data_IF_247161752575
#
_entry.id   IF_247161752575
#
_cell.length_a   1.000
_cell.length_b   1.000
_cell.length_c   1.000
_cell.angle_alpha   90.00
_cell.angle_beta   90.00
_cell.angle_gamma   90.00
#
_symmetry.space_group_name_H-M   'P 1'
#
loop_
_entity.id
_entity.type
_entity.pdbx_description
1 polymer ?
#
# COMPACT_ATOMS: atom_id res chain seq x y z
N UNK A 1 -15.85 19.04 -13.12
CA UNK A 1 -16.47 17.94 -12.85
C UNK A 1 -16.14 16.75 -13.68
N UNK A 2 -15.40 16.03 -12.38
CA UNK A 2 -15.27 14.62 -12.88
C UNK A 2 -16.65 13.41 -13.80
N UNK A 3 -16.74 13.48 -14.50
CA UNK A 3 -18.17 12.75 -14.51
C UNK A 3 -18.13 11.31 -13.88
N UNK A 4 -19.19 11.05 -13.18
CA UNK A 4 -18.86 9.96 -12.47
C UNK A 4 -19.98 8.45 -12.76
N UNK A 5 -20.05 8.73 -14.11
CA UNK A 5 -20.58 7.89 -14.74
C UNK A 5 -20.59 7.56 -16.48
N UNK A 6 -20.30 6.59 -17.11
CA UNK A 6 -19.75 6.39 -18.47
C UNK A 6 -19.86 5.02 -18.79
N UNK A 7 -21.27 4.33 -19.11
CA UNK A 7 -21.86 3.32 -20.09
C UNK A 7 -21.07 1.86 -19.64
N UNK A 8 -21.50 2.07 -18.38
CA UNK A 8 -21.37 0.73 -17.35
C UNK A 8 -20.01 0.43 -16.97
N UNK A 9 -18.82 1.60 -17.38
CA UNK A 9 -17.29 1.69 -16.93
C UNK A 9 -17.18 2.41 -15.42
N UNK A 10 -16.99 1.63 -14.61
CA UNK A 10 -16.84 2.19 -13.09
C UNK A 10 -15.93 3.28 -13.39
N UNK A 11 -15.57 4.51 -12.60
CA UNK A 11 -14.99 5.43 -12.39
C UNK A 11 -13.41 4.86 -11.76
N UNK A 12 -12.31 5.06 -12.34
CA UNK A 12 -10.92 4.95 -11.62
C UNK A 12 -11.09 5.14 -10.12
N UNK A 13 -10.43 4.35 -8.97
CA UNK A 13 -10.02 4.91 -7.65
C UNK A 13 -8.65 5.63 -7.68
N UNK A 14 -8.98 6.95 -7.14
CA UNK A 14 -8.40 7.81 -7.29
C UNK A 14 -7.46 8.23 -6.09
N UNK A 15 -6.23 8.66 -5.86
CA UNK A 15 -5.56 8.99 -4.89
C UNK A 15 -6.08 10.46 -5.06
N UNK A 16 -6.54 11.21 -3.73
CA UNK A 16 -6.97 12.49 -4.39
C UNK A 16 -6.32 13.26 -2.47
N UNK A 17 -5.06 14.95 -3.42
CA UNK A 17 -4.50 15.73 -2.39
C UNK A 17 -5.82 16.37 -2.14
N UNK A 18 -6.28 16.23 -0.71
CA UNK A 18 -7.67 17.80 -0.60
C UNK A 18 -6.86 18.71 0.13
N UNK A 19 -6.28 19.95 0.07
CA UNK A 19 -6.34 21.32 0.50
C UNK A 19 -7.53 22.13 1.15
N UNK A 20 -7.73 22.27 2.47
CA UNK A 20 -8.99 22.81 3.15
C UNK A 20 -8.25 23.95 4.10
N UNK A 21 -8.44 25.62 3.37
CA UNK A 21 -7.66 26.34 3.62
C UNK A 21 -8.53 27.28 4.80
N UNK A 22 -8.94 27.03 5.94
CA UNK A 22 -9.65 27.89 7.09
C UNK A 22 -9.53 29.39 7.21
N UNK A 23 -10.91 30.16 6.27
CA UNK A 23 -10.72 31.34 6.78
C UNK A 23 -11.71 31.62 8.42
N UNK A 24 -11.69 32.85 8.95
CA UNK A 24 -12.55 33.24 10.35
C UNK A 24 -14.11 32.84 10.42
N UNK A 25 -14.45 33.08 9.05
CA UNK A 25 -15.76 32.47 8.67
C UNK A 25 -16.34 32.03 7.60
N UNK A 26 -15.16 31.77 6.94
CA UNK A 26 -15.42 30.59 5.21
C UNK A 26 -14.21 29.47 5.43
N UNK A 27 -14.33 28.67 4.18
CA UNK A 27 -13.34 27.81 3.77
C UNK A 27 -13.25 27.48 2.56
N UNK A 28 -12.16 27.30 1.91
CA UNK A 28 -11.80 26.85 0.68
C UNK A 28 -10.77 25.70 0.65
N UNK A 29 -11.78 24.63 -0.78
CA UNK A 29 -11.39 23.18 -0.42
C UNK A 29 -10.77 22.94 -1.89
N UNK A 30 -9.67 22.86 -2.05
CA UNK A 30 -9.08 22.29 -3.09
C UNK A 30 -8.96 20.81 -3.16
N UNK A 31 -8.84 20.00 -4.53
CA UNK A 31 -8.89 19.05 -4.53
C UNK A 31 -8.13 18.69 -5.86
N UNK A 32 -6.95 17.96 -5.86
CA UNK A 32 -5.91 17.38 -7.08
C UNK A 32 -5.55 16.08 -6.88
N UNK A 33 -6.09 14.97 -7.76
CA UNK A 33 -5.60 14.16 -8.36
C UNK A 33 -4.20 14.06 -8.16
N UNK A 34 -3.86 13.03 -7.81
CA UNK A 34 -2.26 12.52 -7.40
C UNK A 34 -2.12 10.88 -7.81
N UNK A 35 -0.70 10.83 -7.91
CA UNK A 35 -0.33 9.16 -8.30
C UNK A 35 -1.10 8.89 -10.08
N UNK A 36 -1.58 9.88 -10.38
CA UNK A 36 -2.71 9.84 -11.95
C UNK A 36 -2.34 8.63 -12.53
N UNK A 37 -3.37 7.67 -13.05
CA UNK A 37 -2.42 7.00 -14.46
C UNK A 37 -2.66 5.90 -13.74
N UNK A 38 -3.05 5.31 -12.26
CA UNK A 38 -3.13 4.29 -11.28
C UNK A 38 -4.65 3.99 -10.57
N UNK A 39 -5.55 2.82 -11.20
CA UNK A 39 -6.90 2.25 -10.17
C UNK A 39 -5.43 1.80 -9.00
N UNK A 40 -5.86 2.48 -7.52
CA UNK A 40 -4.94 2.07 -6.30
C UNK A 40 -6.29 2.10 -5.11
N UNK A 41 -5.87 1.08 -4.21
CA UNK A 41 -6.61 1.29 -2.64
C UNK A 41 -6.16 1.14 -1.65
N UNK A 42 -6.51 1.22 -0.43
CA UNK A 42 -5.60 1.27 0.89
C UNK A 42 -4.22 1.95 0.60
N UNK A 43 -4.58 3.45 0.64
CA UNK A 43 -3.22 4.23 0.79
C UNK A 43 -2.37 4.30 2.29
N UNK A 44 -1.53 3.80 2.25
CA UNK A 44 -0.44 3.77 3.56
C UNK A 44 0.31 4.82 3.29
N UNK A 45 0.51 5.46 4.75
CA UNK A 45 1.88 6.01 4.93
C UNK A 45 2.69 5.45 6.22
N UNK A 46 3.99 5.83 6.03
CA UNK A 46 4.71 5.49 6.95
C UNK A 46 3.93 5.63 8.30
N UNK A 47 3.97 4.83 9.67
CA UNK A 47 2.91 5.48 11.20
C UNK A 47 3.82 6.55 11.69
N UNK A 48 5.09 6.45 11.35
CA UNK A 48 6.15 7.11 12.33
C UNK A 48 5.61 8.58 12.23
N UNK A 49 4.96 8.98 10.96
CA UNK A 49 4.13 10.08 9.90
C UNK A 49 2.75 10.28 9.97
N UNK A 50 2.33 9.28 10.55
CA UNK A 50 0.57 9.65 10.94
C UNK A 50 0.16 11.24 11.17
N UNK A 51 -0.50 11.86 10.34
CA UNK A 51 -1.05 12.71 10.62
C UNK A 51 0.25 14.23 10.51
N UNK A 52 1.10 14.03 10.07
CA UNK A 52 2.45 14.77 9.65
C UNK A 52 2.42 15.25 8.00
N UNK A 53 2.53 16.61 8.23
CA UNK A 53 2.58 17.18 6.72
C UNK A 53 4.19 16.29 5.86
N UNK A 54 5.60 15.87 6.74
CA UNK A 54 5.94 15.80 6.03
C UNK A 54 6.30 14.92 5.40
N UNK A 55 5.21 13.91 5.47
CA UNK A 55 5.02 13.05 4.63
C UNK A 55 5.36 12.88 3.11
N UNK A 56 6.46 11.78 2.77
CA UNK A 56 6.58 11.89 1.07
C UNK A 56 6.10 10.54 0.62
N UNK A 57 6.28 9.57 1.47
CA UNK A 57 6.01 8.14 1.02
C UNK A 57 4.46 7.41 0.91
N UNK A 58 3.83 7.40 0.22
CA UNK A 58 2.59 6.47 0.33
C UNK A 58 2.27 5.47 -0.50
N UNK A 59 2.08 4.32 0.04
CA UNK A 59 1.99 2.80 -0.29
C UNK A 59 0.46 2.79 -0.38
N UNK A 60 0.20 1.12 -1.51
CA UNK A 60 -0.85 1.13 -1.59
C UNK A 60 -0.96 -0.11 -2.37
N UNK A 61 -2.25 -0.54 -2.40
CA UNK A 61 -2.72 -1.83 -3.19
C UNK A 61 -2.79 -1.11 -4.55
N UNK A 62 -2.84 -2.29 -5.69
CA UNK A 62 -2.31 -1.57 -7.23
C UNK A 62 -3.09 -2.50 -7.66
N UNK A 63 -4.01 -1.88 -8.58
CA UNK A 63 -5.38 -2.49 -8.90
C UNK A 63 -4.90 -2.84 -10.46
N UNK A 64 -4.87 -1.55 -11.45
CA UNK A 64 -4.87 -1.48 -12.74
C UNK A 64 -4.54 0.01 -13.17
N UNK A 65 -3.86 0.20 -14.21
CA UNK A 65 -3.80 1.54 -15.08
C UNK A 65 -4.45 1.89 -16.23
N UNK A 66 -5.90 1.00 -16.67
CA UNK A 66 -6.42 1.17 -17.28
C UNK A 66 -7.62 2.05 -17.64
N UNK A 67 -7.71 3.50 -16.59
CA UNK A 67 -8.69 4.08 -16.58
C UNK A 67 -9.96 3.75 -15.92
N UNK A 68 -10.00 2.84 -15.62
CA UNK A 68 -10.97 2.24 -15.07
C UNK A 68 -11.12 1.62 -14.03
N UNK A 69 -11.93 1.26 -13.12
CA UNK A 69 -12.05 0.23 -11.98
C UNK A 69 -12.92 -0.88 -11.99
N UNK A 70 -12.68 -1.84 -11.45
CA UNK A 70 -12.98 -2.69 -11.28
C UNK A 70 -12.11 -4.47 -11.64
N UNK A 71 -10.88 -3.92 -11.31
CA UNK A 71 -9.85 -5.14 -11.15
C UNK A 71 -9.60 -5.19 -9.76
N UNK A 72 -9.69 -6.62 -9.50
CA UNK A 72 -8.90 -6.85 -8.31
C UNK A 72 -7.39 -6.24 -7.88
N UNK A 73 -7.13 -6.20 -6.60
CA UNK A 73 -5.89 -5.44 -6.78
C UNK A 73 -4.42 -6.67 -7.02
N UNK A 74 -3.79 -6.29 -7.98
CA UNK A 74 -2.82 -7.22 -8.38
C UNK A 74 -1.56 -7.05 -8.19
N UNK A 75 -1.36 -6.25 -7.10
CA UNK A 75 0.34 -5.62 -6.73
C UNK A 75 0.45 -4.50 -6.31
N UNK A 76 1.60 -3.88 -5.85
CA UNK A 76 1.11 -3.08 -5.12
C UNK A 76 2.18 -1.70 -6.02
N UNK A 77 2.30 -0.22 -5.11
CA UNK A 77 2.95 1.04 -5.68
C UNK A 77 2.93 1.35 -4.54
N UNK A 78 4.28 2.68 -4.83
CA UNK A 78 4.75 3.51 -4.44
C UNK A 78 4.41 4.73 -4.83
N UNK A 79 4.09 5.99 -4.21
CA UNK A 79 3.81 7.37 -5.12
C UNK A 79 4.54 8.20 -4.30
N UNK A 80 5.54 8.87 -4.59
CA UNK A 80 6.38 9.87 -3.83
C UNK A 80 6.17 11.47 -4.22
N UNK A 81 4.96 11.73 -2.80
CA UNK A 81 4.93 13.48 -2.88
C UNK A 81 5.24 14.02 -3.56
N UNK A 82 6.86 14.11 -2.94
CA UNK A 82 7.67 15.49 -3.88
C UNK A 82 7.90 15.59 -5.26
N UNK A 83 8.56 14.40 -5.29
CA UNK A 83 8.85 14.13 -6.82
C UNK A 83 7.52 13.85 -7.94
N UNK A 84 6.43 13.49 -7.57
CA UNK A 84 5.30 12.50 -8.44
C UNK A 84 5.71 11.13 -9.14
N UNK A 85 7.17 10.77 -8.80
CA UNK A 85 6.94 9.39 -9.23
C UNK A 85 5.96 8.47 -8.63
N UNK A 86 5.94 7.25 -9.62
CA UNK A 86 5.38 6.32 -9.01
C UNK A 86 5.83 5.17 -9.45
N UNK A 87 6.08 4.08 -8.99
CA UNK A 87 6.77 2.96 -8.91
C UNK A 87 6.24 1.65 -8.35
N UNK A 88 5.63 0.85 -9.22
CA UNK A 88 4.33 -0.45 -9.21
C UNK A 88 5.08 -1.71 -9.51
N UNK A 89 4.89 -2.46 -8.31
CA UNK A 89 5.42 -3.84 -8.73
C UNK A 89 4.04 -4.60 -9.22
N UNK A 90 3.99 -5.72 -9.91
CA UNK A 90 3.03 -5.93 -10.39
C UNK A 90 2.90 -7.77 -9.59
N UNK A 91 2.05 -8.19 -9.38
CA UNK A 91 2.02 -9.99 -8.97
C UNK A 91 2.28 -10.97 -10.40
N UNK A 92 2.97 -12.17 -10.18
CA UNK A 92 2.70 -12.95 -12.01
C UNK A 92 1.21 -12.96 -11.64
N UNK A 93 0.88 -13.67 -13.56
CA UNK A 93 -0.39 -13.72 -13.71
C UNK A 93 -1.50 -14.33 -12.38
N UNK A 94 -2.67 -14.26 -12.37
CA UNK A 94 -3.23 -15.18 -11.61
C UNK A 94 -3.03 -15.21 -10.07
N UNK A 95 -2.50 -13.91 -9.79
CA UNK A 95 -1.94 -14.00 -8.13
C UNK A 95 -3.15 -12.39 -7.70
N UNK A 96 -3.30 -12.26 -6.35
CA UNK A 96 -4.48 -11.33 -6.45
C UNK A 96 -3.85 -10.44 -4.45
N UNK A 97 -3.81 -9.43 -4.35
CA UNK A 97 -3.09 -8.80 -3.43
C UNK A 97 -3.79 -8.34 -2.43
N UNK A 98 -3.57 -8.10 -1.42
CA UNK A 98 -4.43 -7.47 -0.43
C UNK A 98 -3.89 -5.93 -0.22
N UNK A 99 -4.18 -5.71 1.43
CA UNK A 99 -3.39 -4.10 1.82
C UNK A 99 -2.01 -4.59 2.24
N UNK A 100 -1.40 -3.80 2.23
CA UNK A 100 0.13 -3.33 2.47
C UNK A 100 -0.23 -3.07 4.56
N UNK A 101 0.78 -3.82 5.15
CA UNK A 101 1.22 -3.06 6.32
C UNK A 101 2.69 -2.81 6.29
N UNK A 102 2.57 -1.56 6.68
CA UNK A 102 3.79 -0.85 6.74
C UNK A 102 4.71 -1.18 8.36
N UNK A 103 6.14 -1.51 7.85
CA UNK A 103 6.77 -2.16 9.27
C UNK A 103 7.89 -1.17 9.39
N UNK A 104 7.82 -0.25 10.05
CA UNK A 104 8.88 0.45 10.36
C UNK A 104 10.24 -0.57 10.62
N UNK A 105 11.52 0.08 10.00
CA UNK A 105 13.14 -0.63 10.14
C UNK A 105 12.98 -0.16 11.61
N UNK A 106 13.73 -1.11 12.74
CA UNK A 106 14.01 -0.66 13.89
C UNK A 106 15.36 0.72 13.40
N UNK A 107 15.80 1.46 14.39
CA UNK A 107 16.49 2.31 13.83
C UNK A 107 18.30 2.00 13.59
N UNK A 108 18.33 0.57 14.53
CA UNK A 108 19.90 -0.03 14.84
C UNK A 108 19.96 -0.96 13.40
N UNK A 109 18.82 -1.16 12.76
CA UNK A 109 19.18 -1.94 11.14
C UNK A 109 18.84 -1.08 10.53
N UNK A 110 18.46 0.31 10.18
CA UNK A 110 18.16 1.40 9.38
C UNK A 110 19.30 1.92 8.19
N UNK A 111 19.38 1.25 6.83
CA UNK A 111 20.06 1.57 6.45
C UNK A 111 20.33 2.91 6.05
N UNK A 112 19.14 3.64 5.89
CA UNK A 112 19.11 5.12 5.86
C UNK A 112 18.30 5.90 6.74
N UNK A 113 18.16 7.29 6.68
CA UNK A 113 17.36 8.14 7.41
C UNK A 113 15.81 8.23 6.99
N UNK A 114 15.68 8.04 5.29
CA UNK A 114 14.98 7.57 4.30
C UNK A 114 13.64 7.51 4.78
N UNK A 115 12.55 8.00 4.73
CA UNK A 115 11.31 7.56 5.34
C UNK A 115 10.55 6.26 4.28
N UNK A 116 11.90 5.99 3.19
CA UNK A 116 11.43 4.39 2.51
C UNK A 116 12.14 3.69 3.46
N UNK A 117 12.57 3.52 3.75
CA UNK A 117 13.07 2.54 4.93
C UNK A 117 12.52 1.91 5.31
N UNK A 118 11.28 1.29 5.06
CA UNK A 118 10.36 0.32 5.72
C UNK A 118 10.70 -1.18 5.04
N UNK A 119 10.31 -1.82 5.70
CA UNK A 119 9.85 -3.14 5.37
C UNK A 119 7.89 -3.18 5.07
N UNK A 120 7.56 -3.55 3.69
CA UNK A 120 6.11 -3.60 3.36
C UNK A 120 5.67 -5.30 3.75
N UNK A 121 4.55 -5.53 4.23
CA UNK A 121 4.22 -7.22 4.40
C UNK A 121 2.80 -7.10 3.96
N UNK A 122 2.61 -7.75 2.48
CA UNK A 122 1.43 -8.08 2.16
C UNK A 122 1.11 -9.19 2.03
N UNK A 123 -0.77 -10.05 1.84
CA UNK A 123 -0.76 -11.42 1.66
C UNK A 123 -1.29 -10.76 0.05
N UNK A 124 -0.73 -12.34 -0.43
CA UNK A 124 -1.10 -12.63 -1.97
C UNK A 124 -1.87 -13.34 -2.14
N UNK A 125 -3.13 -14.13 -2.84
CA UNK A 125 -3.43 -15.33 -2.70
C UNK A 125 -2.86 -15.93 -4.36
N UNK A 126 -2.50 -17.19 -4.16
CA UNK A 126 -2.41 -17.55 -5.58
C UNK A 126 -2.76 -18.57 -6.33
N UNK A 127 -4.17 -18.28 -7.18
CA UNK A 127 -5.14 -19.34 -8.00
C UNK A 127 -4.33 -20.35 -8.24
N UNK A 128 -3.53 -20.79 -8.81
CA UNK A 128 -2.58 -21.92 -9.28
C UNK A 128 -2.57 -22.70 -8.36
N UNK A 129 -1.80 -22.28 -6.63
CA UNK A 129 -1.43 -23.16 -5.57
C UNK A 129 -2.84 -23.23 -4.89
N UNK A 130 -3.71 -22.44 -5.57
CA UNK A 130 -4.37 -22.53 -4.38
C UNK A 130 -4.66 -22.05 -2.73
N UNK A 131 -3.85 -21.39 -2.58
CA UNK A 131 -3.00 -21.23 -1.24
C UNK A 131 -2.77 -19.28 -0.81
N UNK A 132 -2.60 -18.98 -0.04
CA UNK A 132 -2.03 -17.53 0.19
C UNK A 132 -0.73 -17.45 0.86
N UNK A 133 0.45 -16.60 0.25
CA UNK A 133 1.63 -16.39 1.23
C UNK A 133 1.07 -14.90 1.83
N UNK A 134 2.46 -14.58 2.58
CA UNK A 134 3.25 -13.51 3.17
C UNK A 134 3.89 -13.08 2.95
N UNK A 135 4.00 -11.93 1.67
CA UNK A 135 5.25 -11.22 1.38
C UNK A 135 5.68 -10.15 1.83
N UNK A 136 7.39 -10.23 1.73
CA UNK A 136 7.78 -9.17 2.41
C UNK A 136 8.99 -8.59 1.21
N UNK A 137 8.29 -6.98 1.49
CA UNK A 137 8.92 -6.04 0.04
C UNK A 137 10.00 -5.03 0.76
N UNK A 138 10.93 -4.56 0.17
CA UNK A 138 11.44 -3.57 0.37
C UNK A 138 11.21 -2.08 0.26
N UNK A 139 10.44 -1.26 1.11
CA UNK A 139 9.42 0.16 0.42
C UNK A 139 10.51 0.53 -0.40
N UNK A 140 11.98 0.47 -0.13
CA UNK A 140 12.76 1.32 -1.20
C UNK A 140 12.28 0.99 -2.63
N UNK A 141 12.58 -0.22 -2.60
CA UNK A 141 12.48 -1.12 -3.72
C UNK A 141 11.72 -1.76 -4.26
N UNK A 142 10.58 -1.24 -4.62
CA UNK A 142 8.83 -2.05 -4.32
C UNK A 142 9.27 -2.68 -5.71
N UNK A 143 9.21 -2.23 -6.40
CA UNK A 143 9.49 -2.46 -8.18
C UNK A 143 10.14 -3.83 -8.03
N UNK A 144 11.10 -4.14 -7.38
CA UNK A 144 12.10 -5.41 -7.40
C UNK A 144 11.55 -6.73 -6.72
N UNK A 145 9.92 -6.37 -6.33
CA UNK A 145 9.31 -7.58 -5.71
C UNK A 145 9.48 -8.18 -4.16
N UNK A 146 8.71 -8.74 -3.77
CA UNK A 146 8.96 -9.77 -2.52
C UNK A 146 10.45 -10.18 -2.48
N UNK A 147 10.94 -9.55 -1.22
CA UNK A 147 12.41 -10.17 -0.92
C UNK A 147 12.51 -11.58 0.07
N UNK A 148 11.27 -11.64 0.20
CA UNK A 148 10.67 -13.13 1.19
C UNK A 148 9.06 -13.39 0.64
N UNK A 149 8.65 -14.45 0.62
CA UNK A 149 7.55 -15.64 0.54
C UNK A 149 7.36 -16.08 1.61
N UNK A 150 6.54 -16.31 2.08
CA UNK A 150 6.09 -16.99 3.67
C UNK A 150 4.96 -17.95 2.92
N UNK A 151 4.58 -18.96 2.30
CA UNK A 151 3.42 -19.68 2.18
C UNK A 151 2.70 -20.18 3.39
N UNK A 152 1.97 -19.83 3.00
CA UNK A 152 0.25 -20.40 4.26
C UNK A 152 0.11 -21.73 3.79
N UNK A 153 -0.39 -22.68 4.43
CA UNK A 153 -0.97 -23.43 3.95
C UNK A 153 -1.96 -23.89 3.58
N UNK A 154 -3.20 -22.69 3.90
CA UNK A 154 -4.07 -22.61 2.82
C UNK A 154 -4.85 -21.05 2.50
N UNK A 155 -5.50 -21.31 1.60
CA UNK A 155 -6.03 -19.85 0.96
C UNK A 155 -6.65 -18.89 2.85
N UNK A 156 -6.06 -17.90 2.38
CA UNK A 156 -6.67 -16.62 3.21
C UNK A 156 -7.94 -15.78 2.36
N UNK A 157 -8.68 -15.50 3.12
CA UNK A 157 -10.03 -15.10 1.98
C UNK A 157 -9.78 -13.69 2.09
N UNK A 158 -10.13 -12.60 1.16
CA UNK A 158 -10.27 -11.35 0.85
C UNK A 158 -10.52 -10.92 2.12
N UNK A 159 -9.42 -9.70 2.58
CA UNK A 159 -9.76 -9.35 4.14
C UNK A 159 -10.49 -7.77 3.73
N UNK A 160 -9.75 -6.87 4.72
CA UNK A 160 -10.21 -5.72 5.02
C UNK A 160 -8.75 -4.99 5.92
N UNK A 161 -8.55 -4.23 6.79
CA UNK A 161 -7.57 -3.63 6.90
C UNK A 161 -6.68 -4.35 8.44
N UNK A 162 -5.54 -4.08 8.46
CA UNK A 162 -4.60 -5.38 8.88
C UNK A 162 -3.31 -4.03 9.83
N UNK A 163 -2.82 -4.58 11.30
CA UNK A 163 -1.70 -3.38 11.72
C UNK A 163 -0.48 -4.56 11.87
N UNK A 164 0.53 -4.18 12.07
CA UNK A 164 1.96 -4.55 12.66
C UNK A 164 2.26 -4.14 14.30
N UNK A 165 2.13 -5.09 14.68
CA UNK A 165 2.83 -5.03 16.25
C UNK A 165 3.94 -5.07 16.76
N UNK A 166 5.27 -4.24 17.08
CA UNK A 166 6.47 -5.11 17.58
C UNK A 166 6.00 -6.09 18.48
N UNK A 167 5.48 -6.03 19.30
CA UNK A 167 5.25 -7.06 20.47
C UNK A 167 4.74 -8.33 20.34
N UNK A 168 5.31 -9.43 20.64
CA UNK A 168 4.75 -10.53 20.98
C UNK A 168 3.75 -10.92 21.80
N UNK A 169 2.51 -11.23 21.49
CA UNK A 169 1.91 -11.64 22.23
C UNK A 169 1.14 -13.11 21.93
N UNK A 170 2.01 -13.98 23.12
CA UNK A 170 2.17 -15.21 22.31
C UNK A 170 2.52 -16.10 23.82
N UNK A 171 2.64 -17.35 24.02
CA UNK A 171 3.57 -18.00 24.91
C UNK A 171 5.42 -17.62 24.88
N UNK A 172 5.89 -17.06 25.29
CA UNK A 172 6.98 -16.42 25.36
C UNK A 172 7.98 -18.53 25.87
N UNK A 173 7.95 -18.84 24.22
CA UNK A 173 9.19 -20.02 24.38
C UNK A 173 10.13 -19.75 25.18
N UNK A 174 10.78 -19.91 25.94
CA UNK A 174 12.18 -20.14 26.48
C UNK A 174 13.14 -19.85 26.00
N UNK A 175 13.45 -19.29 25.43
CA UNK A 175 15.05 -19.93 24.37
C UNK A 175 15.04 -20.68 24.72
N UNK A 176 15.48 -22.03 23.63
CA UNK A 176 16.15 -22.95 24.01
C UNK A 176 17.81 -22.57 24.03
N UNK A 177 18.21 -22.21 25.43
CA UNK A 177 19.86 -22.18 24.92
C UNK A 177 20.52 -23.32 24.92
#
# INVERSE_FOLDING_TARGET
PISLYDDGKINPTLLLQTTIELGSKDATVERVAVADGACIDHPHCDPRFDGDTRVRYVYMSFCNDEGVSGSPPVGYTRWDRQTGEKVVWRAPPRNFCEELVIIPRPRESASTRDEADVWLAGMVFDADAGRSSLVILDGDRIEAGPVCRLWLKDHVPHGLHGCFTPELFGPLRAAVG
#
